data_IF_333737754504
#
_entry.id   IF_333737754504
#
_cell.length_a   1.000
_cell.length_b   1.000
_cell.length_c   1.000
_cell.angle_alpha   90.00
_cell.angle_beta   90.00
_cell.angle_gamma   90.00
#
_symmetry.space_group_name_H-M   'P 1'
#
loop_
_entity.id
_entity.type
_entity.pdbx_description
1 polymer ?
#
# COMPACT_ATOMS: atom_id res chain seq x y z
N UNK A 1 -2.85 -11.19 -14.39
CA UNK A 1 -3.37 -10.40 -15.33
C UNK A 1 -3.62 -8.92 -14.89
N UNK A 2 -3.86 -8.54 -13.98
CA UNK A 2 -4.31 -7.31 -13.43
C UNK A 2 -2.54 -6.08 -13.30
N UNK A 3 -1.73 -7.02 -13.04
CA UNK A 3 -0.51 -6.23 -12.44
C UNK A 3 -0.09 -5.90 -14.43
N UNK A 4 -0.18 -6.76 -15.19
CA UNK A 4 0.32 -6.07 -16.44
C UNK A 4 -0.47 -5.36 -17.22
N UNK A 5 -2.21 -5.44 -16.98
CA UNK A 5 -3.37 -4.16 -16.94
C UNK A 5 -2.63 -3.15 -16.61
N UNK A 6 -2.14 -2.85 -15.14
CA UNK A 6 -1.82 -1.17 -14.61
C UNK A 6 -0.66 -1.30 -15.10
N UNK A 7 0.80 -2.19 -15.79
CA UNK A 7 1.47 -1.51 -16.58
C UNK A 7 1.10 -0.99 -17.74
N UNK A 8 0.44 -1.19 -18.15
CA UNK A 8 -0.35 -0.37 -19.67
C UNK A 8 -0.71 0.81 -19.29
N UNK A 9 -0.66 1.26 -18.08
CA UNK A 9 -1.44 2.92 -18.10
C UNK A 9 -0.12 3.50 -17.67
N UNK A 10 0.89 3.06 -17.48
CA UNK A 10 2.42 3.80 -17.50
C UNK A 10 2.39 4.38 -18.42
N UNK A 11 2.83 5.41 -18.87
CA UNK A 11 3.40 6.44 -19.52
C UNK A 11 4.75 6.53 -19.51
N UNK A 12 5.97 6.64 -20.34
CA UNK A 12 7.41 7.03 -20.61
C UNK A 12 7.42 8.33 -19.74
N UNK A 13 8.54 8.81 -19.36
CA UNK A 13 8.40 9.96 -18.49
C UNK A 13 7.98 10.33 -17.35
N UNK A 14 7.40 9.23 -16.51
CA UNK A 14 6.40 9.35 -15.18
C UNK A 14 7.53 8.95 -14.23
N UNK A 15 7.31 9.77 -12.96
CA UNK A 15 7.57 9.45 -11.73
C UNK A 15 6.68 8.27 -11.09
N UNK A 16 6.90 7.05 -10.85
CA UNK A 16 6.29 5.95 -10.18
C UNK A 16 6.34 5.91 -8.52
N UNK A 17 4.97 5.64 -8.10
CA UNK A 17 4.88 4.84 -6.87
C UNK A 17 5.36 3.35 -6.79
N UNK A 18 6.18 2.44 -6.13
CA UNK A 18 5.82 1.12 -6.81
C UNK A 18 5.67 0.21 -5.22
N UNK A 19 4.03 -0.12 -5.08
CA UNK A 19 3.93 -1.10 -3.83
C UNK A 19 4.83 -2.07 -3.27
N UNK A 20 4.26 -2.95 -2.68
CA UNK A 20 5.07 -3.96 -1.99
C UNK A 20 4.31 -5.56 -2.14
N UNK A 21 4.93 -6.31 -2.25
CA UNK A 21 4.08 -7.84 -2.17
C UNK A 21 4.55 -8.41 -3.27
N UNK A 22 3.29 -9.66 -3.07
CA UNK A 22 4.24 -10.91 -4.22
C UNK A 22 3.17 -10.19 -5.79
N UNK A 23 2.16 -9.41 -6.06
CA UNK A 23 1.35 -8.82 -7.01
C UNK A 23 2.21 -7.97 -7.74
N UNK A 24 3.21 -7.21 -6.67
CA UNK A 24 3.78 -6.01 -7.20
C UNK A 24 4.80 -6.47 -8.15
N UNK A 25 5.80 -7.88 -7.35
CA UNK A 25 6.60 -8.32 -8.14
C UNK A 25 6.31 -8.72 -9.91
N UNK A 26 5.38 -8.79 -10.08
CA UNK A 26 4.88 -9.08 -11.75
C UNK A 26 4.54 -8.03 -12.06
N UNK A 27 4.28 -6.74 -11.52
CA UNK A 27 3.92 -5.26 -11.84
C UNK A 27 5.55 -5.21 -12.71
N UNK A 28 6.17 -5.00 -11.42
CA UNK A 28 8.28 -4.91 -11.78
C UNK A 28 8.50 -5.10 -13.19
N UNK A 29 8.19 -6.67 -12.93
CA UNK A 29 8.65 -7.61 -14.55
C UNK A 29 7.64 -7.07 -15.45
N UNK A 30 6.35 -6.82 -15.82
CA UNK A 30 5.73 -6.42 -16.82
C UNK A 30 5.80 -4.97 -17.16
N UNK A 31 6.12 -3.73 -16.15
CA UNK A 31 6.91 -2.64 -16.60
C UNK A 31 8.64 -2.68 -16.90
N UNK A 32 9.96 -3.38 -16.63
CA UNK A 32 10.70 -3.67 -17.17
C UNK A 32 10.88 -4.20 -18.61
N UNK A 33 9.73 -5.12 -18.88
CA UNK A 33 9.12 -5.61 -20.50
C UNK A 33 9.08 -4.58 -21.36
N UNK A 34 8.40 -3.46 -20.86
CA UNK A 34 7.72 -2.32 -21.48
C UNK A 34 8.96 -1.43 -21.88
N UNK A 35 10.57 -1.57 -21.43
CA UNK A 35 11.25 -0.83 -22.01
C UNK A 35 11.24 0.91 -21.93
N UNK A 36 9.88 1.20 -21.13
CA UNK A 36 10.33 2.59 -21.00
C UNK A 36 10.65 2.98 -19.81
N UNK A 37 11.31 4.75 -20.37
CA UNK A 37 12.06 5.40 -19.05
C UNK A 37 10.97 6.16 -18.16
N UNK A 38 10.99 5.50 -16.48
CA UNK A 38 10.53 6.13 -15.63
C UNK A 38 10.88 6.20 -14.67
N UNK A 39 10.93 6.80 -13.50
CA UNK A 39 11.48 7.10 -12.60
C UNK A 39 10.70 6.72 -11.15
N UNK A 40 11.42 5.83 -10.08
CA UNK A 40 10.30 5.20 -9.65
C UNK A 40 10.74 5.55 -8.20
N UNK A 41 9.86 5.16 -6.98
CA UNK A 41 9.95 5.01 -5.17
C UNK A 41 9.61 4.12 -5.02
N UNK A 42 9.90 3.85 -4.46
CA UNK A 42 9.72 2.09 -3.77
C UNK A 42 9.00 2.37 -2.15
N UNK A 43 8.39 1.26 -2.00
CA UNK A 43 7.39 1.47 -0.36
C UNK A 43 8.17 0.33 -0.08
N UNK A 44 9.23 -0.60 -0.69
CA UNK A 44 10.07 -1.39 0.43
C UNK A 44 11.39 -1.83 0.09
N UNK A 45 12.34 -2.05 0.66
CA UNK A 45 13.73 -2.09 0.60
C UNK A 45 13.65 -3.76 -0.66
N UNK A 46 12.67 -4.44 -0.46
CA UNK A 46 12.50 -5.59 -1.60
C UNK A 46 11.97 -4.92 -2.98
N UNK A 47 10.86 -4.66 -2.78
CA UNK A 47 10.65 -3.44 -4.13
C UNK A 47 11.75 -3.01 -4.59
N UNK A 48 12.51 -2.38 -4.04
CA UNK A 48 13.84 -1.55 -4.38
C UNK A 48 14.48 -2.43 -5.46
N UNK A 49 14.81 -3.64 -4.49
CA UNK A 49 16.35 -4.70 -4.95
C UNK A 49 15.70 -4.98 -6.29
N UNK A 50 14.42 -5.78 -6.08
CA UNK A 50 13.68 -6.46 -7.68
C UNK A 50 13.49 -4.82 -8.60
N UNK A 51 13.28 -3.85 -8.26
CA UNK A 51 12.97 -2.74 -9.20
C UNK A 51 14.51 -2.64 -9.93
N UNK A 52 15.22 -2.30 -9.26
CA UNK A 52 16.98 -2.33 -9.81
C UNK A 52 17.52 -3.64 -10.39
N UNK A 53 16.90 -4.50 -9.66
CA UNK A 53 17.67 -5.88 -10.17
C UNK A 53 17.12 -6.01 -11.72
N UNK A 54 16.05 -5.80 -11.91
CA UNK A 54 15.23 -5.54 -13.69
C UNK A 54 15.41 -4.47 -14.49
N UNK A 55 16.44 -3.30 -14.07
CA UNK A 55 17.03 -2.23 -14.68
C UNK A 55 16.01 -0.75 -14.75
N UNK A 56 15.53 -0.94 -13.23
CA UNK A 56 13.90 0.11 -13.13
C UNK A 56 15.28 1.42 -12.91
N UNK A 57 14.74 2.98 -13.10
CA UNK A 57 15.59 3.60 -12.18
C UNK A 57 14.63 3.83 -10.89
N UNK A 58 15.75 3.81 -9.89
CA UNK A 58 14.36 3.98 -8.87
C UNK A 58 15.51 5.04 -7.68
N UNK A 59 14.95 5.91 -7.50
CA UNK A 59 15.28 7.62 -6.96
C UNK A 59 14.75 7.63 -5.39
N UNK A 60 15.33 8.42 -4.42
CA UNK A 60 14.99 8.55 -2.94
C UNK A 60 13.90 9.06 -2.94
N UNK A 61 13.12 8.41 -1.74
CA UNK A 61 12.20 9.80 -1.37
C UNK A 61 12.23 9.72 -0.12
N UNK A 62 12.93 9.85 0.25
CA UNK A 62 13.50 10.31 1.69
C UNK A 62 14.39 11.46 1.63
N UNK A 63 14.47 12.55 2.51
CA UNK A 63 15.05 14.01 3.19
C UNK A 63 14.41 14.76 1.71
N UNK A 64 14.80 16.09 2.16
CA UNK A 64 14.57 17.08 1.33
C UNK A 64 14.60 17.52 0.35
N UNK A 65 16.34 16.70 -0.43
CA UNK A 65 16.14 16.31 -2.06
C UNK A 65 15.19 15.35 -2.89
N UNK A 66 14.40 14.25 -1.62
CA UNK A 66 13.66 13.22 -2.23
C UNK A 66 12.83 13.36 -3.61
N UNK A 67 12.65 13.08 -4.31
CA UNK A 67 10.67 12.64 -4.90
C UNK A 67 9.93 13.32 -4.20
N UNK A 68 9.17 14.42 -4.57
CA UNK A 68 8.34 14.90 -3.89
C UNK A 68 6.70 14.82 -4.19
N UNK A 69 6.61 14.15 -5.91
CA UNK A 69 5.20 14.20 -6.17
C UNK A 69 5.70 12.79 -7.47
N UNK A 70 4.50 12.47 -7.34
CA UNK A 70 4.64 11.25 -8.50
C UNK A 70 3.35 11.41 -9.25
N UNK A 71 3.51 10.74 -10.52
CA UNK A 71 2.37 11.00 -11.34
C UNK A 71 1.43 9.64 -11.28
N UNK A 72 2.36 8.42 -10.95
CA UNK A 72 0.92 7.72 -10.33
C UNK A 72 1.56 6.75 -9.35
N UNK A 73 0.86 5.91 -8.76
CA UNK A 73 1.23 4.62 -7.56
C UNK A 73 0.80 3.81 -7.63
N UNK A 74 0.98 2.61 -7.97
CA UNK A 74 0.20 1.33 -8.44
C UNK A 74 1.02 0.40 -6.96
N UNK A 75 -0.09 0.09 -6.15
CA UNK A 75 0.01 -1.22 -5.41
C UNK A 75 -1.14 -2.15 -5.24
N UNK A 76 -0.69 -3.32 -4.74
CA UNK A 76 -1.32 -4.54 -3.77
C UNK A 76 -2.34 -3.90 -2.92
N UNK A 77 -3.67 -4.67 -2.48
CA UNK A 77 -4.12 -4.43 -1.12
C UNK A 77 -4.56 -6.42 -0.58
N UNK A 78 -4.73 -5.97 0.51
CA UNK A 78 -4.79 -7.30 1.48
C UNK A 78 -6.91 -7.83 1.55
N UNK A 79 -7.38 -6.70 1.44
CA UNK A 79 -8.66 -6.75 1.16
C UNK A 79 -8.96 -5.23 0.79
N UNK A 80 -10.06 -5.50 -0.40
CA UNK A 80 -10.96 -4.03 -0.81
C UNK A 80 -12.16 -4.21 -0.66
N UNK A 81 -12.81 -3.51 0.07
CA UNK A 81 -14.53 -3.14 0.29
C UNK A 81 -15.39 -2.58 -1.44
N UNK A 82 -16.84 -2.71 -1.20
CA UNK A 82 -17.67 -1.63 -1.84
C UNK A 82 -17.68 -0.19 -2.08
N UNK A 83 -17.33 -0.31 -0.89
CA UNK A 83 -17.11 1.38 -0.53
C UNK A 83 -15.95 2.21 -0.94
N UNK A 84 -15.17 1.46 -1.46
CA UNK A 84 -13.79 1.52 -1.94
C UNK A 84 -12.37 1.50 -0.47
N UNK A 85 -12.98 1.39 0.68
CA UNK A 85 -12.04 1.15 1.82
C UNK A 85 -11.05 -0.33 1.54
N UNK A 86 -9.98 -0.06 1.79
CA UNK A 86 -8.69 -0.41 1.39
C UNK A 86 -8.28 -1.14 2.74
N UNK A 87 -7.95 -2.46 2.90
CA UNK A 87 -6.97 -2.73 4.08
C UNK A 87 -5.31 -3.29 3.03
N UNK A 88 -4.25 -2.89 3.70
CA UNK A 88 -2.86 -2.95 3.09
C UNK A 88 -1.99 -3.21 4.47
N UNK A 89 -0.81 -3.84 4.40
CA UNK A 89 0.12 -3.94 5.76
C UNK A 89 0.36 -5.43 6.10
N UNK A 90 0.19 -6.67 5.02
CA UNK A 90 0.18 -7.16 5.08
C UNK A 90 1.72 -7.93 5.25
N UNK A 91 2.43 -7.15 4.25
CA UNK A 91 3.97 -6.98 4.27
C UNK A 91 4.28 -6.29 5.16
N UNK A 92 3.98 -5.69 6.11
CA UNK A 92 4.61 -4.58 7.32
C UNK A 92 5.09 -3.52 6.94
N UNK A 93 5.16 -2.78 5.27
CA UNK A 93 5.42 -1.85 4.54
C UNK A 93 3.96 -0.81 4.65
N UNK A 94 2.91 -0.69 5.09
CA UNK A 94 1.76 0.33 4.71
C UNK A 94 1.91 1.85 5.22
N UNK A 95 2.88 2.04 6.21
CA UNK A 95 3.00 3.50 6.24
C UNK A 95 3.68 4.15 5.03
N UNK A 96 5.31 3.49 4.46
CA UNK A 96 5.63 4.17 3.03
C UNK A 96 4.69 3.80 1.67
N UNK A 97 3.93 2.32 1.98
CA UNK A 97 2.59 2.27 0.53
C UNK A 97 1.74 3.59 1.14
N UNK A 98 1.78 4.34 1.82
CA UNK A 98 0.24 5.11 2.24
C UNK A 98 0.94 6.88 2.10
N UNK A 99 2.28 6.69 2.56
CA UNK A 99 3.16 8.27 2.07
C UNK A 99 2.98 8.19 0.58
N UNK A 100 3.59 7.07 -0.20
CA UNK A 100 3.84 6.83 -1.51
C UNK A 100 2.33 7.16 -2.46
N UNK A 101 1.29 6.50 -2.04
CA UNK A 101 0.04 6.78 -2.76
C UNK A 101 -0.85 8.25 -2.35
N UNK A 102 -0.23 8.82 -0.92
CA UNK A 102 -0.67 10.25 -0.92
C UNK A 102 0.12 11.38 -1.69
N UNK A 103 1.03 11.06 -2.10
CA UNK A 103 2.30 11.90 -3.01
C UNK A 103 1.96 11.68 -4.10
N UNK A 104 1.20 10.41 -5.09
CA UNK A 104 0.84 10.83 -6.33
C UNK A 104 -0.61 11.49 -6.90
N UNK A 105 -0.67 11.66 -8.32
CA UNK A 105 -2.12 12.31 -8.97
C UNK A 105 -2.87 10.80 -8.91
N UNK A 106 -2.27 9.50 -9.04
CA UNK A 106 -3.13 8.73 -9.25
C UNK A 106 -2.96 7.75 -8.87
N UNK A 107 -4.03 6.89 -7.58
CA UNK A 107 -3.50 5.72 -6.72
C UNK A 107 -4.39 4.62 -7.96
N UNK A 108 -3.44 3.41 -8.36
CA UNK A 108 -3.61 1.92 -8.86
C UNK A 108 -3.99 1.30 -8.19
N UNK A 109 -5.05 0.54 -7.81
CA UNK A 109 -4.73 -0.95 -6.45
C UNK A 109 -5.09 -2.23 -7.75
N UNK A 110 -3.92 -2.65 -7.66
CA UNK A 110 -3.94 -4.48 -8.66
C UNK A 110 -4.34 -5.32 -7.32
N UNK A 111 -5.42 -6.14 -7.89
CA UNK A 111 -5.59 -7.19 -7.15
C UNK A 111 -6.10 -8.63 -7.71
N UNK A 112 -6.70 -9.70 -7.02
CA UNK A 112 -7.14 -10.86 -7.23
C UNK A 112 -8.37 -10.70 -7.14
N UNK A 113 -9.59 -11.27 -7.78
CA UNK A 113 -10.79 -11.17 -7.23
C UNK A 113 -11.05 -11.54 -5.82
N UNK A 114 -10.12 -12.60 -5.34
CA UNK A 114 -10.81 -12.98 -4.13
C UNK A 114 -10.38 -12.26 -2.89
N UNK A 115 -9.96 -10.59 -3.14
CA UNK A 115 -9.06 -9.51 -2.20
C UNK A 115 -10.41 -8.63 -2.26
N UNK A 116 -11.39 -8.73 -2.88
CA UNK A 116 -13.03 -8.12 -3.25
C UNK A 116 -13.47 -9.01 -2.04
N UNK A 117 -13.85 -8.17 -0.84
CA UNK A 117 -14.65 -8.97 0.08
C UNK A 117 -15.84 -7.95 0.11
N UNK A 118 -16.89 -8.26 0.94
CA UNK A 118 -18.29 -7.81 1.02
C UNK A 118 -18.46 -7.06 2.26
N UNK A 119 -17.33 -6.88 3.50
CA UNK A 119 -16.81 -5.91 3.89
C UNK A 119 -15.17 -6.05 4.53
N UNK A 120 -14.96 -5.28 4.91
CA UNK A 120 -13.58 -5.39 5.61
C UNK A 120 -13.40 -6.10 6.85
N UNK A 121 -12.64 -6.85 7.53
CA UNK A 121 -12.48 -7.68 8.39
C UNK A 121 -10.90 -7.88 8.84
N UNK A 122 -10.93 -8.12 10.18
CA UNK A 122 -9.50 -8.51 11.06
C UNK A 122 -9.22 -9.71 10.50
N UNK A 123 -7.72 -9.24 10.77
CA UNK A 123 -6.94 -7.99 11.24
C UNK A 123 -6.50 -6.83 10.05
N UNK A 124 -6.26 -5.73 10.97
CA UNK A 124 -6.33 -4.69 10.73
C UNK A 124 -4.42 -4.28 10.88
N UNK A 125 -3.25 -4.40 9.92
CA UNK A 125 -2.01 -3.99 10.07
C UNK A 125 -2.25 -2.42 10.93
N UNK A 126 -1.40 -2.14 11.67
CA UNK A 126 -0.55 -1.20 12.42
C UNK A 126 0.49 -1.20 12.56
N UNK A 127 1.09 0.22 12.37
CA UNK A 127 2.54 0.09 12.61
C UNK A 127 2.84 1.04 13.99
N UNK A 128 3.41 1.05 14.96
CA UNK A 128 3.65 1.25 16.53
C UNK A 128 5.00 1.77 16.51
N UNK A 129 5.56 2.95 17.10
CA UNK A 129 6.63 3.31 17.70
C UNK A 129 7.04 2.33 18.78
N UNK A 130 8.30 1.84 19.33
CA UNK A 130 8.66 1.16 20.45
C UNK A 130 8.74 2.07 21.57
N UNK A 131 9.14 3.14 21.63
CA UNK A 131 8.69 4.19 22.97
C UNK A 131 7.17 4.43 23.11
N UNK A 132 7.06 3.83 24.20
CA UNK A 132 5.73 3.41 24.97
C UNK A 132 4.85 2.47 24.79
N UNK A 133 5.61 1.55 23.54
CA UNK A 133 4.50 0.42 23.07
C UNK A 133 3.78 -0.20 24.21
N UNK A 134 4.10 -0.98 25.39
CA UNK A 134 3.59 -1.29 26.43
C UNK A 134 2.05 0.05 26.56
N UNK A 135 2.19 1.26 26.64
CA UNK A 135 1.05 2.05 26.93
C UNK A 135 0.10 2.22 25.76
N UNK A 136 0.79 2.29 24.50
CA UNK A 136 -0.02 2.23 23.29
C UNK A 136 -0.85 0.85 22.91
N UNK A 137 -0.61 -0.39 23.52
CA UNK A 137 -0.83 -1.65 23.72
C UNK A 137 -2.25 -1.43 24.26
N UNK A 138 -2.13 -1.02 25.61
CA UNK A 138 -2.78 -1.00 26.32
C UNK A 138 -3.93 0.12 26.20
N UNK A 139 -3.82 1.07 25.25
CA UNK A 139 -4.88 2.21 25.01
C UNK A 139 -5.81 1.73 23.94
N UNK A 140 -5.01 0.93 23.26
CA UNK A 140 -5.63 0.27 21.88
C UNK A 140 -6.59 -0.85 22.08
N UNK A 141 -6.62 -1.64 23.41
CA UNK A 141 -7.01 -2.32 24.30
C UNK A 141 -7.14 -3.88 23.27
N UNK A 142 -7.48 -3.53 21.94
CA UNK A 142 -8.10 -4.90 21.12
C UNK A 142 -7.01 -5.47 19.60
N UNK A 143 -5.92 -5.16 20.63
CA UNK A 143 -4.69 -5.34 19.52
C UNK A 143 -3.45 -6.63 20.21
N UNK A 144 -3.03 -7.18 18.82
CA UNK A 144 -2.13 -8.27 19.24
C UNK A 144 -0.62 -8.13 18.33
N UNK A 145 0.56 -7.91 19.02
CA UNK A 145 1.42 -7.88 18.33
C UNK A 145 1.66 -8.73 17.35
N UNK A 146 2.73 -8.55 16.18
CA UNK A 146 2.56 -9.77 15.08
C UNK A 146 4.09 -10.23 15.25
N UNK A 147 4.50 -11.13 15.38
CA UNK A 147 5.72 -11.94 14.99
C UNK A 147 6.25 -11.76 13.95
N UNK A 148 6.69 -10.21 13.17
CA UNK A 148 7.05 -10.42 12.14
C UNK A 148 8.76 -9.50 12.46
N UNK A 149 9.65 -9.23 10.88
CA UNK A 149 10.28 -8.03 11.21
C UNK A 149 9.71 -6.43 11.82
N UNK A 150 10.69 -6.04 12.14
CA UNK A 150 9.98 -4.46 12.01
C UNK A 150 9.93 -3.61 10.59
N UNK A 151 8.99 -2.59 10.81
CA UNK A 151 8.82 -2.16 9.39
C UNK A 151 10.48 -1.52 8.66
N UNK A 152 10.25 -1.34 7.50
CA UNK A 152 11.26 -0.62 6.79
C UNK A 152 12.22 0.55 7.73
N UNK A 153 11.21 1.49 8.39
CA UNK A 153 11.85 2.29 9.34
C UNK A 153 11.61 2.27 10.84
N UNK A 154 11.48 0.73 10.94
CA UNK A 154 11.93 0.43 12.57
C UNK A 154 10.74 0.61 13.27
N UNK A 155 9.32 0.72 13.22
CA UNK A 155 8.43 0.72 13.66
C UNK A 155 7.68 -0.65 14.22
N UNK A 156 6.98 -1.31 15.38
CA UNK A 156 6.65 -2.14 15.83
C UNK A 156 5.53 -2.78 15.13
N UNK A 157 5.29 -4.14 14.53
CA UNK A 157 3.99 -4.43 13.66
C UNK A 157 3.13 -4.74 14.46
N UNK A 158 1.98 -5.00 14.69
CA UNK A 158 0.91 -5.18 15.41
C UNK A 158 -0.48 -5.42 14.70
N UNK A 159 -1.39 -5.94 15.27
CA UNK A 159 -2.75 -6.44 14.04
C UNK A 159 -4.18 -5.91 15.22
N UNK A 160 -4.96 -4.50 14.98
CA UNK A 160 -5.99 -4.56 15.16
C UNK A 160 -6.73 -5.45 14.89
N UNK A 161 -7.66 -6.39 16.29
CA UNK A 161 -8.77 -7.48 16.12
C UNK A 161 -10.29 -7.12 16.21
N UNK A 162 -10.30 -5.74 16.52
CA UNK A 162 -11.37 -5.23 16.68
C UNK A 162 -12.21 -4.92 15.50
N UNK A 163 -13.91 -4.42 15.40
CA UNK A 163 -14.63 -4.15 14.58
C UNK A 163 -13.79 -2.95 13.48
N UNK A 164 -14.81 -3.63 12.10
CA UNK A 164 -13.88 -2.73 11.34
C UNK A 164 -15.72 -1.59 10.59
N UNK A 165 -16.89 -1.91 11.14
CA UNK A 165 -17.91 -1.52 10.59
C UNK A 165 -18.12 -0.08 10.06
N UNK A 166 -17.16 0.58 11.19
CA UNK A 166 -16.80 2.17 10.38
C UNK A 166 -15.58 2.16 10.21
N UNK A 167 -14.52 1.91 9.36
CA UNK A 167 -13.44 2.25 8.46
C UNK A 167 -12.87 3.83 8.83
N UNK A 168 -13.80 4.78 8.49
CA UNK A 168 -13.67 6.02 8.52
C UNK A 168 -13.21 6.56 9.96
N UNK A 169 -14.03 6.37 10.59
CA UNK A 169 -14.14 6.69 12.32
C UNK A 169 -13.02 6.43 13.00
N UNK A 170 -12.78 4.60 12.74
CA UNK A 170 -11.36 3.76 13.18
C UNK A 170 -10.13 4.22 12.69
N UNK A 171 -10.01 5.13 11.13
CA UNK A 171 -8.85 5.38 10.38
C UNK A 171 -8.42 6.60 11.50
N UNK A 172 -9.95 7.43 11.52
CA UNK A 172 -9.79 8.88 12.11
C UNK A 172 -8.75 8.64 14.11
N UNK A 173 -9.75 7.55 14.68
CA UNK A 173 -9.01 7.38 15.83
C UNK A 173 -7.48 6.91 16.27
N UNK A 174 -7.45 5.30 15.43
CA UNK A 174 -5.84 5.59 14.92
C UNK A 174 -4.39 6.31 15.28
N UNK A 175 -5.27 7.39 13.66
CA UNK A 175 -4.31 8.34 13.57
C UNK A 175 -4.05 9.21 14.27
N UNK A 176 -5.08 9.34 15.39
CA UNK A 176 -4.87 10.76 16.54
C UNK A 176 -4.60 9.62 17.63
N UNK A 177 -4.09 8.46 17.64
CA UNK A 177 -3.51 8.02 19.21
C UNK A 177 -2.24 7.75 19.13
N UNK A 178 -1.40 8.40 20.19
CA UNK A 178 -0.71 8.86 20.43
C UNK A 178 0.83 7.52 20.65
N UNK A 179 1.34 7.15 19.43
CA UNK A 179 2.25 5.76 19.47
C UNK A 179 2.09 5.13 18.57
N UNK A 180 1.13 5.52 17.83
CA UNK A 180 0.52 4.67 16.83
C UNK A 180 1.31 5.57 15.31
N UNK A 181 2.25 5.03 14.41
CA UNK A 181 2.59 5.67 13.49
C UNK A 181 1.84 5.74 12.48
N UNK A 182 1.51 4.66 12.07
CA UNK A 182 0.32 4.18 10.76
C UNK A 182 -0.73 2.98 10.51
N UNK A 183 -1.80 2.72 10.16
CA UNK A 183 -2.39 1.85 10.10
C UNK A 183 -2.99 1.41 8.46
N UNK A 184 -3.30 0.35 8.18
CA UNK A 184 -3.53 -0.28 7.00
C UNK A 184 -4.66 0.34 6.31
N UNK A 185 -5.56 1.04 7.29
CA UNK A 185 -6.48 1.85 6.18
C UNK A 185 -6.34 2.87 5.47
N UNK A 186 -6.68 2.47 4.20
CA UNK A 186 -6.58 3.68 3.21
C UNK A 186 -8.33 3.92 2.69
N UNK A 187 -7.93 5.20 2.31
CA UNK A 187 -9.32 5.81 1.87
C UNK A 187 -9.86 5.98 0.75
N UNK A 188 -11.10 5.39 0.37
CA UNK A 188 -11.65 5.73 -0.89
C UNK A 188 -11.14 6.62 -1.31
N UNK A 189 -11.31 8.18 -0.96
CA UNK A 189 -10.43 9.62 -1.43
C UNK A 189 -9.21 9.48 -2.13
N UNK A 190 -8.20 8.45 -1.62
CA UNK A 190 -7.03 8.16 -1.90
C UNK A 190 -6.96 7.14 -3.27
N UNK A 191 -7.65 6.89 -3.65
CA UNK A 191 -7.78 5.69 -4.76
C UNK A 191 -8.15 6.23 -6.38
N UNK A 192 -8.04 6.11 -7.15
CA UNK A 192 -8.28 6.44 -8.22
C UNK A 192 -9.23 4.77 -9.04
N UNK A 193 -8.86 4.31 -8.81
CA UNK A 193 -9.15 2.54 -9.51
C UNK A 193 -8.42 1.49 -8.91
N UNK A 194 -9.77 0.40 -8.74
CA UNK A 194 -9.20 -1.01 -8.51
C UNK A 194 -8.78 -1.82 -9.61
N UNK A 195 -8.32 -2.72 -10.61
CA UNK A 195 -7.85 -3.36 -11.36
C UNK A 195 -7.79 -4.66 -11.00
N UNK A 196 -8.81 -5.46 -11.31
CA UNK A 196 -9.28 -7.00 -10.90
C UNK A 196 -8.90 -7.86 -11.64
N UNK A 197 -7.68 -9.13 -11.55
CA UNK A 197 -7.78 -10.03 -12.22
C UNK A 197 -9.07 -11.06 -11.92
N UNK A 198 -9.53 -11.69 -13.29
CA UNK A 198 -10.59 -12.57 -12.89
C UNK A 198 -10.10 -13.57 -14.10
N UNK A 199 -9.13 -14.42 -13.57
CA UNK A 199 -8.57 -15.79 -14.00
C UNK A 199 -7.64 -15.00 -15.16
N UNK A 200 -7.76 -14.89 -16.41
CA UNK A 200 -7.15 -14.54 -17.78
C UNK A 200 -7.48 -12.91 -17.91
N UNK A 201 -8.44 -12.57 -17.45
CA UNK A 201 -9.35 -11.68 -17.93
C UNK A 201 -8.73 -10.09 -16.89
N UNK A 202 -9.11 -9.24 -17.08
CA UNK A 202 -9.09 -7.65 -15.68
C UNK A 202 -10.48 -7.12 -15.77
N UNK A 203 -10.92 -6.90 -15.02
CA UNK A 203 -12.05 -5.65 -14.65
C UNK A 203 -11.41 -4.59 -13.91
N UNK A 204 -11.98 -3.57 -14.64
CA UNK A 204 -11.53 -2.11 -13.80
C UNK A 204 -13.11 -1.48 -12.74
N UNK A 205 -12.79 -1.45 -11.60
CA UNK A 205 -13.52 -0.54 -10.52
C UNK A 205 -13.39 0.84 -10.30
N UNK A 206 -13.68 2.24 -10.95
CA UNK A 206 -13.62 3.13 -10.44
C UNK A 206 -13.92 3.63 -8.97
N UNK A 207 -13.02 4.15 -8.46
CA UNK A 207 -13.35 4.59 -7.13
C UNK A 207 -13.71 6.18 -6.98
N UNK A 208 -12.75 6.60 -7.34
CA UNK A 208 -13.14 8.13 -7.50
C UNK A 208 -12.83 8.40 -8.63
N UNK A 209 -13.99 9.68 -9.36
CA UNK A 209 -13.94 9.76 -10.36
C UNK A 209 -13.64 11.61 -10.40
#
# INVERSE_FOLDING_TARGET
AAAVAAAELVESGMKLGLGTGSTVAFLLQALADRAIDVECVSTSPQTEKIARELGLNVSSFAGLDGVAHLDMAIDGADQVDPAGWIIKGGGAAHTREKCVAAAADRFIVIVSSEKLVPALTAPLPLELLDYGLAATLRALETVSLRDVPRSPDGGVIADWLGSLDDPASLAARLSATPGVIDHGLFSPDMTERVVVAEGTTTRHIMINA
#
